data_IF_188431371244
#
_entry.id   IF_188431371244
#
_cell.length_a   1.000
_cell.length_b   1.000
_cell.length_c   1.000
_cell.angle_alpha   90.00
_cell.angle_beta   90.00
_cell.angle_gamma   90.00
#
_symmetry.space_group_name_H-M   'P 1'
#
loop_
_entity.id
_entity.type
_entity.pdbx_description
1 polymer ?
#
# COMPACT_ATOMS: atom_id res chain seq x y z
N UNK A 1 13.07 3.82 18.08
CA UNK A 1 11.87 4.01 18.71
C UNK A 1 11.27 2.97 19.78
N UNK A 2 10.34 3.56 20.95
CA UNK A 2 9.94 3.27 21.48
C UNK A 2 8.11 2.57 21.72
N UNK A 3 7.35 2.02 22.00
CA UNK A 3 6.33 1.67 21.42
C UNK A 3 5.56 1.04 22.45
N UNK A 4 4.84 0.89 23.44
CA UNK A 4 4.61 0.57 24.60
C UNK A 4 3.30 -0.81 23.81
N UNK A 5 2.80 -2.07 23.64
CA UNK A 5 2.18 -2.52 22.66
C UNK A 5 1.11 -3.31 23.84
N UNK A 6 -0.11 -3.66 24.26
CA UNK A 6 -0.70 -4.80 25.04
C UNK A 6 -0.31 -6.30 24.73
N UNK A 7 -0.24 -7.16 24.91
CA UNK A 7 0.52 -8.29 24.36
C UNK A 7 -0.60 -9.74 25.26
N UNK A 8 -1.13 -10.39 24.65
CA UNK A 8 -1.75 -11.53 25.34
C UNK A 8 -0.45 -12.31 26.08
N UNK A 9 -0.69 -12.31 27.87
CA UNK A 9 -0.07 -13.03 28.28
C UNK A 9 0.39 -14.81 27.91
N UNK A 10 -0.18 -15.16 27.21
CA UNK A 10 0.71 -16.52 26.30
C UNK A 10 1.55 -15.87 25.36
N UNK A 11 1.47 -15.30 24.63
CA UNK A 11 2.22 -14.66 23.47
C UNK A 11 3.43 -14.27 24.26
N UNK A 12 3.28 -13.40 25.38
CA UNK A 12 4.40 -13.21 26.03
C UNK A 12 5.21 -14.34 26.29
N UNK A 13 4.82 -14.95 26.96
CA UNK A 13 5.46 -16.52 27.66
C UNK A 13 6.70 -16.94 26.39
N UNK A 14 5.52 -16.89 25.11
CA UNK A 14 6.23 -17.59 24.07
C UNK A 14 7.46 -17.01 23.39
N UNK A 15 7.18 -15.42 23.31
CA UNK A 15 8.07 -14.57 23.03
C UNK A 15 9.29 -14.41 23.95
N UNK A 16 9.04 -14.63 25.28
CA UNK A 16 10.20 -14.81 26.27
C UNK A 16 11.41 -16.03 25.88
N UNK A 17 10.10 -17.58 25.66
CA UNK A 17 11.05 -18.34 25.34
C UNK A 17 11.75 -18.47 24.47
N UNK A 18 11.30 -17.89 23.21
CA UNK A 18 12.32 -17.98 21.86
C UNK A 18 13.80 -17.02 22.24
N UNK A 19 12.97 -15.33 23.06
CA UNK A 19 14.55 -15.12 23.29
C UNK A 19 15.72 -15.49 24.19
N UNK A 20 15.04 -16.36 24.92
CA UNK A 20 16.27 -17.29 25.43
C UNK A 20 17.00 -18.46 24.60
N UNK A 21 16.57 -19.06 23.48
CA UNK A 21 16.38 -20.13 23.04
C UNK A 21 17.51 -18.89 21.53
N UNK A 22 17.22 -18.15 21.19
CA UNK A 22 17.74 -16.98 20.39
C UNK A 22 18.64 -15.99 20.99
N UNK A 23 18.94 -15.83 22.13
CA UNK A 23 20.07 -15.00 22.61
C UNK A 23 20.02 -13.70 22.15
N UNK A 24 18.80 -13.12 21.48
CA UNK A 24 18.31 -11.71 20.99
C UNK A 24 17.56 -11.25 22.45
N UNK A 25 17.38 -9.69 21.90
CA UNK A 25 16.94 -8.93 22.67
C UNK A 25 15.28 -8.91 22.35
N UNK A 26 14.56 -8.73 23.44
CA UNK A 26 12.96 -8.96 22.63
C UNK A 26 12.62 -8.11 21.87
N UNK A 27 12.77 -6.87 22.24
CA UNK A 27 12.73 -5.52 20.94
C UNK A 27 12.84 -6.16 19.98
N UNK A 28 14.39 -6.68 19.56
CA UNK A 28 14.51 -7.37 17.83
C UNK A 28 13.68 -8.37 17.22
N UNK A 29 13.38 -9.17 18.48
CA UNK A 29 12.78 -10.53 17.98
C UNK A 29 11.09 -10.26 17.78
N UNK A 30 11.01 -9.11 18.35
CA UNK A 30 9.58 -9.00 18.32
C UNK A 30 9.95 -7.85 16.93
N UNK A 31 10.29 -6.96 16.63
CA UNK A 31 10.52 -6.41 15.07
C UNK A 31 10.54 -7.14 13.95
N UNK A 32 11.70 -8.28 14.36
CA UNK A 32 11.55 -9.21 12.90
C UNK A 32 10.22 -10.08 12.46
N UNK A 33 9.71 -10.27 13.61
CA UNK A 33 8.32 -11.29 13.58
C UNK A 33 7.13 -10.33 13.10
N UNK A 34 6.98 -9.24 13.60
CA UNK A 34 6.41 -8.20 13.20
C UNK A 34 6.39 -8.17 11.56
N UNK A 35 7.70 -7.20 11.16
CA UNK A 35 8.28 -7.41 9.63
C UNK A 35 7.85 -8.13 9.00
N UNK A 36 7.78 -9.41 9.27
CA UNK A 36 7.84 -10.48 8.64
C UNK A 36 6.10 -10.62 7.96
N UNK A 37 5.54 -10.26 9.07
CA UNK A 37 3.61 -9.99 9.00
C UNK A 37 3.54 -9.37 8.26
N UNK A 38 3.84 -7.91 8.42
CA UNK A 38 3.76 -6.99 7.64
C UNK A 38 4.21 -7.02 6.28
N UNK A 39 5.31 -7.70 5.74
CA UNK A 39 5.86 -7.71 4.33
C UNK A 39 4.50 -9.12 3.46
N UNK A 40 4.04 -9.86 4.65
CA UNK A 40 3.17 -10.96 3.75
C UNK A 40 1.84 -10.04 4.01
N UNK A 41 1.13 -9.15 4.09
CA UNK A 41 -0.05 -8.19 4.49
C UNK A 41 0.11 -6.90 3.12
N UNK A 42 1.36 -7.31 2.88
CA UNK A 42 1.64 -5.98 1.88
C UNK A 42 1.16 -6.81 0.51
N UNK A 43 0.09 -5.85 -0.01
CA UNK A 43 -0.93 -5.89 -1.28
C UNK A 43 -0.10 -6.18 -2.20
N UNK A 44 0.24 -7.41 -3.40
CA UNK A 44 0.91 -6.61 -3.93
C UNK A 44 0.34 -5.85 -5.04
N UNK A 45 1.46 -4.76 -5.37
CA UNK A 45 1.44 -3.53 -5.77
C UNK A 45 1.00 -3.87 -7.33
N UNK A 46 -0.09 -4.03 -7.89
CA UNK A 46 -0.03 -4.24 -8.98
C UNK A 46 0.17 -2.77 -10.10
N UNK A 47 1.37 -3.02 -10.56
CA UNK A 47 2.04 -2.30 -11.17
C UNK A 47 0.94 -1.92 -12.37
N UNK A 48 -0.06 -0.96 -12.06
CA UNK A 48 -0.96 -0.20 -13.08
C UNK A 48 -0.43 0.81 -13.78
N UNK A 49 0.22 0.16 -14.50
CA UNK A 49 0.97 1.30 -15.83
C UNK A 49 -0.01 1.99 -16.26
N UNK A 50 -0.06 3.30 -16.23
CA UNK A 50 -0.99 4.14 -17.08
C UNK A 50 -0.38 4.21 -18.56
N UNK A 51 -1.57 4.13 -19.30
CA UNK A 51 -0.87 4.07 -20.81
C UNK A 51 -0.90 6.13 -20.87
N UNK A 52 0.02 6.49 -21.27
CA UNK A 52 -0.26 7.87 -21.45
C UNK A 52 0.50 8.09 -23.07
N UNK A 53 -0.51 8.49 -24.14
CA UNK A 53 0.70 8.81 -25.19
C UNK A 53 0.27 10.31 -25.71
N UNK A 54 0.83 10.88 -26.72
CA UNK A 54 0.38 11.62 -27.08
C UNK A 54 -0.79 11.74 -27.98
N UNK A 55 -2.41 12.17 -27.65
CA UNK A 55 -3.01 12.13 -28.55
C UNK A 55 -2.96 13.76 -29.29
N UNK A 56 -2.31 14.74 -29.75
CA UNK A 56 -2.03 15.90 -30.41
C UNK A 56 -2.96 16.92 -29.78
N UNK A 57 -3.47 17.88 -30.19
CA UNK A 57 -4.38 18.81 -30.14
C UNK A 57 -5.76 18.66 -29.65
N UNK A 58 -6.21 18.81 -28.60
CA UNK A 58 -7.75 18.77 -28.33
C UNK A 58 -8.62 19.13 -28.60
N UNK A 59 -9.35 18.37 -29.70
CA UNK A 59 -10.40 18.35 -30.43
C UNK A 59 -11.69 19.16 -29.37
N UNK A 60 -11.82 19.37 -28.40
CA UNK A 60 -12.57 20.34 -27.34
C UNK A 60 -11.94 20.66 -26.22
N UNK A 61 -12.54 21.56 -25.73
CA UNK A 61 -12.70 21.89 -24.22
C UNK A 61 -12.77 21.35 -23.44
N UNK A 62 -12.26 20.68 -22.41
CA UNK A 62 -12.77 19.49 -21.75
C UNK A 62 -13.50 20.24 -20.04
N UNK A 63 -13.13 21.44 -20.05
CA UNK A 63 -13.52 22.37 -18.72
C UNK A 63 -15.19 22.59 -19.33
N UNK A 64 -15.14 22.81 -20.71
CA UNK A 64 -17.11 23.00 -21.53
C UNK A 64 -17.73 21.61 -21.68
N UNK A 65 -18.41 21.56 -20.38
CA UNK A 65 -19.59 20.41 -20.25
C UNK A 65 -20.14 19.96 -21.53
N UNK A 66 -20.20 21.09 -22.46
CA UNK A 66 -21.44 21.10 -23.60
C UNK A 66 -20.50 20.52 -24.71
N UNK A 67 -19.22 20.92 -24.81
CA UNK A 67 -18.41 20.77 -25.80
C UNK A 67 -18.37 20.00 -26.60
N UNK A 68 -18.54 18.64 -25.96
CA UNK A 68 -18.16 17.40 -26.34
C UNK A 68 -19.88 17.06 -27.49
N UNK A 69 -21.12 17.36 -27.02
CA UNK A 69 -22.26 17.00 -27.28
C UNK A 69 -22.44 18.10 -28.73
N UNK A 70 -22.23 19.16 -28.56
CA UNK A 70 -21.67 20.14 -30.01
C UNK A 70 -20.78 19.54 -30.98
N UNK A 71 -19.57 19.40 -31.09
CA UNK A 71 -18.52 19.03 -31.63
C UNK A 71 -19.43 18.00 -32.04
N UNK A 72 -20.22 16.61 -31.74
CA UNK A 72 -20.54 15.54 -31.90
C UNK A 72 -22.47 15.77 -33.29
N UNK A 73 -23.02 16.96 -32.52
CA UNK A 73 -23.61 17.65 -33.87
C UNK A 73 -23.55 18.11 -34.63
N UNK A 74 -22.33 18.86 -34.71
CA UNK A 74 -21.51 19.15 -35.77
C UNK A 74 -21.08 18.23 -36.90
N UNK A 75 -21.04 16.61 -36.74
CA UNK A 75 -20.51 16.11 -37.33
C UNK A 75 -21.71 15.22 -38.54
N UNK A 76 -22.55 15.34 -38.03
CA UNK A 76 -23.59 14.78 -38.41
C UNK A 76 -24.27 16.06 -40.14
#
# INVERSE_FOLDING_TARGET
MRTTIDLDPVVLAQLKQKQREEGKSLGQLVSELLARELARCEPQRSDISWVAANLGRPLIDLEDKDALNAALDRAE
#
